data_IF_812387858236
#
_entry.id   IF_812387858236
#
_cell.length_a   1.000
_cell.length_b   1.000
_cell.length_c   1.000
_cell.angle_alpha   90.00
_cell.angle_beta   90.00
_cell.angle_gamma   90.00
#
_symmetry.space_group_name_H-M   'P 1'
#
loop_
_entity.id
_entity.type
_entity.pdbx_description
1 polymer ?
#
# COMPACT_ATOMS: atom_id res chain seq x y z
N UNK A 1 -13.86 -19.95 -5.44
CA UNK A 1 -14.96 -18.46 -4.67
C UNK A 1 -14.16 -17.50 -4.70
N UNK A 2 -14.31 -16.28 -4.78
CA UNK A 2 -13.42 -14.90 -4.67
C UNK A 2 -14.25 -14.62 -3.17
N UNK A 3 -13.24 -14.14 -1.91
CA UNK A 3 -13.42 -13.88 -0.92
C UNK A 3 -13.70 -12.45 -0.98
N UNK A 4 -14.87 -11.80 -0.79
CA UNK A 4 -14.97 -10.36 -1.26
C UNK A 4 -14.30 -9.99 0.53
N UNK A 5 -14.43 -9.90 1.16
CA UNK A 5 -13.97 -9.72 2.33
C UNK A 5 -12.33 -9.57 2.31
N UNK A 6 -11.93 -10.21 1.68
CA UNK A 6 -10.37 -10.26 1.72
C UNK A 6 -9.89 -9.01 0.77
N UNK A 7 -11.30 -9.00 -0.31
CA UNK A 7 -10.97 -7.71 -0.93
C UNK A 7 -11.07 -6.55 -0.96
N UNK A 8 -12.15 -6.74 0.16
CA UNK A 8 -12.37 -5.34 1.16
C UNK A 8 -11.13 -4.65 1.94
N UNK A 9 -11.03 -5.73 2.64
CA UNK A 9 -10.10 -5.95 3.59
C UNK A 9 -8.45 -5.24 3.00
N UNK A 10 -7.86 -5.28 1.93
CA UNK A 10 -6.87 -4.85 1.17
C UNK A 10 -6.86 -3.91 0.67
N UNK A 11 -8.22 -3.16 0.86
CA UNK A 11 -8.66 -1.95 0.00
C UNK A 11 -8.61 -1.10 0.93
N UNK A 12 -8.80 -1.31 1.96
CA UNK A 12 -9.05 -0.78 3.16
C UNK A 12 -7.55 -0.06 3.92
N UNK A 13 -6.52 -1.59 4.17
CA UNK A 13 -5.30 -1.36 4.46
C UNK A 13 -4.63 -0.42 3.61
N UNK A 14 -4.56 -0.33 1.90
CA UNK A 14 -4.41 0.39 0.97
C UNK A 14 -4.78 2.12 1.21
N UNK A 15 -5.87 1.71 1.74
CA UNK A 15 -6.26 3.36 1.76
C UNK A 15 -5.95 4.21 2.84
N UNK A 16 -5.91 3.10 4.27
CA UNK A 16 -5.28 3.72 5.25
C UNK A 16 -3.89 4.02 5.14
N UNK A 17 -3.56 3.10 4.16
CA UNK A 17 -1.44 4.00 3.90
C UNK A 17 -1.68 4.54 3.07
N UNK A 18 -2.43 5.45 2.58
CA UNK A 18 -2.71 6.43 1.21
C UNK A 18 -2.78 7.52 2.30
N UNK A 19 -3.96 7.70 3.29
CA UNK A 19 -4.41 8.48 3.82
C UNK A 19 -2.71 9.14 4.73
N UNK A 20 -2.57 8.39 5.37
CA UNK A 20 -1.16 8.52 6.65
C UNK A 20 -0.24 9.12 5.28
N UNK A 21 0.01 8.72 3.96
CA UNK A 21 0.72 9.39 3.23
C UNK A 21 0.97 10.41 2.95
N UNK A 22 -0.49 11.11 2.68
CA UNK A 22 -1.11 12.03 2.58
C UNK A 22 -0.97 12.97 4.03
N UNK A 23 -1.24 12.49 4.63
CA UNK A 23 -1.15 13.97 5.86
C UNK A 23 0.03 13.63 6.25
N UNK A 24 0.86 12.78 5.81
CA UNK A 24 2.91 13.04 6.34
C UNK A 24 3.82 13.83 5.02
N UNK A 25 3.17 13.13 4.03
CA UNK A 25 3.69 13.69 2.65
C UNK A 25 4.30 12.40 2.38
N UNK A 26 4.57 12.01 2.41
CA UNK A 26 5.74 10.40 2.83
C UNK A 26 5.56 9.06 3.50
N UNK A 27 5.93 8.16 2.87
CA UNK A 27 6.13 6.65 3.74
C UNK A 27 6.88 6.18 3.59
N UNK A 28 7.12 5.29 4.33
CA UNK A 28 8.56 4.26 3.98
C UNK A 28 8.36 3.03 3.74
N UNK A 29 8.87 1.98 2.76
CA UNK A 29 9.06 0.75 2.15
C UNK A 29 8.35 -0.09 3.58
N UNK A 30 8.71 0.43 4.77
CA UNK A 30 8.87 -0.55 5.92
C UNK A 30 7.02 -0.66 6.25
N UNK A 31 6.73 0.47 6.20
CA UNK A 31 5.34 1.03 6.58
C UNK A 31 4.55 -0.15 5.13
N UNK A 32 4.95 0.33 4.13
CA UNK A 32 4.15 -0.10 3.14
C UNK A 32 4.08 -1.69 3.03
N UNK A 33 5.08 -2.37 3.50
CA UNK A 33 4.98 -3.80 3.80
C UNK A 33 4.18 -4.37 4.86
N UNK A 34 4.08 -3.71 5.60
CA UNK A 34 3.57 -3.72 6.97
C UNK A 34 1.96 -4.12 6.98
N UNK A 35 1.78 -2.62 5.74
CA UNK A 35 0.35 -2.60 5.45
C UNK A 35 -0.26 -3.49 4.73
N UNK A 36 0.40 -4.14 3.88
CA UNK A 36 0.08 -4.94 2.48
C UNK A 36 -0.29 -6.23 3.07
N UNK A 37 -0.67 -7.29 2.45
CA UNK A 37 -0.43 -8.91 2.83
C UNK A 37 0.36 -9.43 2.38
N UNK A 38 1.23 -10.58 3.09
CA UNK A 38 2.26 -11.41 2.22
C UNK A 38 2.23 -11.69 0.63
N UNK A 39 1.13 -12.03 0.74
CA UNK A 39 0.63 -12.05 -0.64
C UNK A 39 1.03 -11.96 -1.76
N UNK A 40 0.65 -10.13 -1.28
CA UNK A 40 1.26 -8.83 -2.03
C UNK A 40 2.90 -8.51 -2.08
N UNK A 41 3.45 -8.77 -1.08
CA UNK A 41 4.62 -8.10 -0.91
C UNK A 41 5.42 -9.91 -1.80
N UNK A 42 5.08 -10.71 -2.02
CA UNK A 42 6.06 -11.78 -2.51
C UNK A 42 5.32 -11.72 -4.22
N UNK A 43 4.32 -11.26 -4.57
CA UNK A 43 4.36 -11.36 -5.60
C UNK A 43 4.92 -10.57 -6.50
N UNK A 44 5.51 -9.21 -6.28
CA UNK A 44 6.24 -8.30 -6.63
C UNK A 44 5.31 -7.07 -7.52
N UNK A 45 4.30 -7.23 -6.53
CA UNK A 45 3.37 -6.15 -6.83
C UNK A 45 3.63 -4.57 -6.00
N UNK A 46 4.18 -4.73 -5.11
CA UNK A 46 4.68 -3.93 -4.39
C UNK A 46 5.48 -2.53 -5.23
N UNK A 47 6.49 -2.65 -6.69
CA UNK A 47 6.79 -2.00 -7.26
C UNK A 47 5.21 -1.27 -8.14
N UNK A 48 4.42 -1.80 -8.19
CA UNK A 48 3.24 -0.96 -9.03
C UNK A 48 2.96 0.19 -7.82
N UNK A 49 2.22 -0.69 -6.37
CA UNK A 49 1.81 0.05 -5.53
C UNK A 49 2.68 1.29 -5.31
N UNK A 50 3.79 1.26 -5.14
CA UNK A 50 4.82 2.08 -5.23
C UNK A 50 4.58 3.39 -6.01
N UNK A 51 4.82 2.95 -7.23
CA UNK A 51 4.47 3.98 -8.24
C UNK A 51 3.48 4.51 -8.23
N UNK A 52 2.07 3.85 -7.62
CA UNK A 52 0.43 4.21 -7.61
C UNK A 52 0.60 5.42 -6.18
N UNK A 53 1.66 4.87 -5.56
CA UNK A 53 1.61 6.20 -4.32
C UNK A 53 2.47 7.11 -4.35
N UNK A 54 3.40 7.21 -5.25
CA UNK A 54 4.30 8.55 -5.83
C UNK A 54 3.53 9.11 -6.74
N UNK A 55 2.84 8.22 -7.65
CA UNK A 55 1.91 9.28 -8.47
C UNK A 55 0.95 10.03 -7.65
N UNK A 56 0.57 9.69 -7.04
CA UNK A 56 -0.37 10.24 -5.83
C UNK A 56 0.33 11.75 -5.09
N UNK A 57 1.53 12.09 -5.47
CA UNK A 57 2.16 13.32 -4.78
C UNK A 57 2.43 12.87 -2.76
N UNK A 58 2.76 11.15 -2.49
CA UNK A 58 3.68 11.07 -1.94
C UNK A 58 4.57 10.60 -2.06
N UNK A 59 5.83 11.13 -1.50
CA UNK A 59 7.02 10.24 -1.35
C UNK A 59 7.68 8.97 -0.92
N UNK A 60 8.03 8.38 -1.56
CA UNK A 60 8.36 6.90 -0.71
C UNK A 60 9.59 6.96 -0.82
N UNK A 61 9.95 6.52 1.10
CA UNK A 61 11.35 6.51 1.46
C UNK A 61 11.66 5.08 1.72
N UNK A 62 13.34 5.25 1.95
CA UNK A 62 13.88 3.60 2.11
C UNK A 62 13.55 3.51 3.97
#
# INVERSE_FOLDING_TARGET
MTNDKDAFERRERLRKLVLLGKERGYLTYAEINEHLPDEVSKSGQIAGIVGMINDMGIEVKH
#
